data_IF_541961769176
#
_entry.id   IF_541961769176
#
_cell.length_a   1.000
_cell.length_b   1.000
_cell.length_c   1.000
_cell.angle_alpha   90.00
_cell.angle_beta   90.00
_cell.angle_gamma   90.00
#
_symmetry.space_group_name_H-M   'P 1'
#
loop_
_entity.id
_entity.type
_entity.pdbx_description
1 polymer ?
#
# COMPACT_ATOMS: atom_id res chain seq x y z
N UNK A 1 -14.98 14.69 -6.85
CA UNK A 1 -13.52 13.50 -7.54
C UNK A 1 -13.97 12.51 -5.75
N UNK A 2 -13.92 12.52 -4.61
CA UNK A 2 -14.49 11.81 -3.54
C UNK A 2 -16.30 11.18 -3.61
N UNK A 3 -16.98 12.06 -3.89
CA UNK A 3 -18.42 11.14 -4.31
C UNK A 3 -18.53 10.29 -5.45
N UNK A 4 -17.16 10.39 -6.42
CA UNK A 4 -17.57 9.29 -7.62
C UNK A 4 -16.76 7.86 -7.04
N UNK A 5 -15.74 8.32 -6.15
CA UNK A 5 -14.75 6.91 -5.37
C UNK A 5 -15.75 6.50 -4.67
N UNK A 6 -16.72 7.35 -3.53
CA UNK A 6 -17.55 6.61 -2.94
C UNK A 6 -18.84 5.78 -3.70
N UNK A 7 -19.14 6.30 -4.79
CA UNK A 7 -20.14 5.45 -5.67
C UNK A 7 -19.68 4.35 -6.17
N UNK A 8 -18.36 4.44 -6.63
CA UNK A 8 -18.13 2.75 -6.88
C UNK A 8 -18.50 1.27 -5.98
N UNK A 9 -18.53 1.76 -4.82
CA UNK A 9 -18.93 0.82 -3.66
C UNK A 9 -20.13 0.59 -3.51
N UNK A 10 -20.78 1.41 -3.99
CA UNK A 10 -22.62 1.16 -4.26
C UNK A 10 -22.97 -0.24 -5.21
N UNK A 11 -23.65 -0.91 -4.54
CA UNK A 11 -24.55 -2.66 -5.09
C UNK A 11 -23.43 -3.39 -6.09
N UNK A 12 -21.95 -3.43 -5.01
CA UNK A 12 -21.28 -4.04 -5.49
C UNK A 12 -21.69 -5.77 -5.13
N UNK A 13 -22.04 -6.58 -6.53
CA UNK A 13 -22.45 -7.92 -6.59
C UNK A 13 -21.31 -8.72 -6.18
N UNK A 14 -21.41 -10.38 -6.15
CA UNK A 14 -20.82 -11.08 -5.46
C UNK A 14 -19.39 -11.70 -5.96
N UNK A 15 -19.31 -10.78 -7.91
CA UNK A 15 -18.33 -10.60 -8.72
C UNK A 15 -17.94 -9.44 -9.07
N UNK A 16 -18.46 -8.54 -8.11
CA UNK A 16 -17.52 -7.28 -8.77
C UNK A 16 -16.56 -7.22 -7.14
N UNK A 17 -16.07 -5.86 -7.62
CA UNK A 17 -14.46 -5.97 -6.64
C UNK A 17 -13.85 -4.19 -7.27
N UNK A 18 -13.66 -3.37 -6.05
CA UNK A 18 -13.59 -1.91 -6.45
C UNK A 18 -11.53 -1.68 -6.20
N UNK A 19 -10.84 -1.75 -6.81
CA UNK A 19 -9.16 -1.50 -6.39
C UNK A 19 -9.25 0.17 -6.33
N UNK A 20 -8.44 0.24 -5.24
CA UNK A 20 -7.83 1.71 -5.29
C UNK A 20 -6.46 1.78 -4.51
N UNK A 21 -5.55 2.60 -5.02
CA UNK A 21 -4.43 3.16 -4.76
C UNK A 21 -4.01 4.75 -3.46
N UNK A 22 -4.33 4.18 -2.18
CA UNK A 22 -4.61 5.19 -1.48
C UNK A 22 -3.41 6.31 -1.16
N UNK A 23 -2.46 6.39 -1.79
CA UNK A 23 -1.35 7.09 -1.36
C UNK A 23 -1.24 8.17 -3.03
N UNK A 24 -2.64 7.82 -4.07
CA UNK A 24 -2.95 8.40 -5.06
C UNK A 24 -1.42 8.55 -5.99
N UNK A 25 -0.37 8.42 -5.92
CA UNK A 25 1.18 8.23 -6.92
C UNK A 25 1.66 7.09 -6.61
N UNK A 26 2.65 6.94 -7.55
CA UNK A 26 3.88 5.66 -7.05
C UNK A 26 4.40 6.57 -5.91
N UNK A 27 5.14 5.48 -5.23
CA UNK A 27 6.22 5.52 -4.38
C UNK A 27 7.89 6.34 -4.88
N UNK A 28 8.69 7.27 -4.62
CA UNK A 28 9.27 8.14 -5.28
C UNK A 28 10.09 8.34 -3.41
N UNK A 29 11.59 7.96 -3.19
CA UNK A 29 12.01 9.00 -1.76
C UNK A 29 11.41 10.10 -1.66
N UNK A 30 11.71 10.95 -3.17
CA UNK A 30 11.88 12.72 -3.60
C UNK A 30 9.97 13.23 -2.73
N UNK A 31 9.05 11.91 -3.13
CA UNK A 31 7.89 12.33 -3.04
C UNK A 31 7.79 12.06 -1.60
N UNK A 32 8.15 11.01 -0.24
CA UNK A 32 8.45 10.52 0.61
C UNK A 32 8.79 11.67 1.54
N UNK A 33 10.13 12.72 1.13
CA UNK A 33 10.63 13.94 1.94
C UNK A 33 9.62 14.92 1.68
N UNK A 34 8.84 15.17 0.55
CA UNK A 34 8.34 16.22 0.53
C UNK A 34 7.37 16.15 0.83
N UNK A 35 6.45 15.02 1.52
CA UNK A 35 5.41 14.85 2.45
C UNK A 35 5.89 15.06 3.78
N UNK A 36 7.22 14.41 3.97
CA UNK A 36 7.40 14.42 5.54
C UNK A 36 7.42 16.25 5.77
N UNK A 37 8.57 16.77 5.15
CA UNK A 37 8.69 18.36 5.47
C UNK A 37 7.32 19.37 5.38
N UNK A 38 6.14 18.60 4.58
CA UNK A 38 4.54 19.89 4.87
C UNK A 38 4.01 19.02 5.89
N UNK A 39 4.26 17.77 6.55
CA UNK A 39 3.37 17.22 7.41
C UNK A 39 4.28 17.93 8.96
N UNK A 40 6.13 18.43 8.44
CA UNK A 40 7.01 18.78 9.76
C UNK A 40 5.98 20.58 9.41
N UNK A 41 5.78 21.25 8.59
CA UNK A 41 5.25 22.79 8.01
C UNK A 41 3.77 23.20 9.12
N UNK A 42 2.83 21.60 9.08
CA UNK A 42 1.79 21.97 9.28
C UNK A 42 1.39 21.39 11.04
N UNK A 43 2.46 21.21 11.71
CA UNK A 43 2.90 20.66 12.84
C UNK A 43 1.71 19.80 13.36
N UNK A 44 1.58 18.66 12.08
CA UNK A 44 1.09 17.68 12.69
C UNK A 44 1.71 15.83 13.42
N UNK A 45 2.44 16.72 14.55
CA UNK A 45 3.18 14.92 14.80
C UNK A 45 2.66 14.24 14.89
N UNK A 46 1.37 13.60 15.08
CA UNK A 46 1.35 12.12 14.85
C UNK A 46 1.18 11.51 13.83
N UNK A 47 0.92 12.47 12.75
CA UNK A 47 0.75 12.21 11.34
C UNK A 47 2.36 12.50 11.01
N UNK A 48 3.15 13.12 11.47
CA UNK A 48 4.55 13.06 11.33
C UNK A 48 4.87 12.11 11.61
N UNK A 49 4.63 11.17 13.00
CA UNK A 49 5.58 10.18 13.36
C UNK A 49 5.08 8.93 12.39
N UNK A 50 3.82 8.50 12.07
CA UNK A 50 3.44 8.20 11.87
C UNK A 50 4.21 7.88 10.19
N UNK A 51 4.15 8.99 9.73
CA UNK A 51 4.47 8.96 8.38
C UNK A 51 6.31 8.70 8.33
N UNK A 52 7.15 9.09 9.44
CA UNK A 52 8.21 8.49 9.69
C UNK A 52 8.53 7.10 9.64
N UNK A 53 7.29 6.66 10.01
CA UNK A 53 7.79 5.02 10.21
C UNK A 53 7.19 4.19 8.88
N UNK A 54 6.85 4.62 7.97
CA UNK A 54 6.56 4.36 6.51
C UNK A 54 7.48 4.43 5.67
N UNK A 55 8.45 3.54 5.63
CA UNK A 55 9.83 3.55 4.49
C UNK A 55 9.74 3.32 3.23
N UNK A 56 8.65 2.22 2.99
CA UNK A 56 8.65 1.64 1.64
C UNK A 56 6.97 2.00 1.04
N UNK A 57 6.23 2.99 1.87
CA UNK A 57 5.20 3.53 1.38
C UNK A 57 4.77 4.73 1.35
N UNK A 58 4.12 5.31 0.73
CA UNK A 58 3.71 7.09 1.22
C UNK A 58 2.80 6.46 2.27
N UNK A 59 2.20 8.04 3.08
CA UNK A 59 0.97 8.09 3.76
C UNK A 59 -0.10 7.78 3.15
N UNK A 60 -1.48 7.13 3.36
CA UNK A 60 -2.31 7.00 2.69
C UNK A 60 -3.21 8.33 2.63
N UNK A 61 -3.86 8.91 1.65
CA UNK A 61 -4.48 9.29 1.34
C UNK A 61 -6.40 9.16 1.92
N UNK A 62 -6.57 9.04 3.41
CA UNK A 62 -7.68 8.52 3.62
C UNK A 62 -9.30 9.29 3.14
N UNK A 63 -9.46 10.20 3.25
CA UNK A 63 -10.39 10.43 2.48
C UNK A 63 -11.34 9.90 1.56
N UNK A 64 -10.93 9.23 0.47
CA UNK A 64 -11.32 8.39 -0.63
C UNK A 64 -11.90 7.09 -0.10
N UNK A 65 -10.53 6.25 0.21
CA UNK A 65 -10.81 4.86 1.01
C UNK A 65 -12.11 4.69 1.61
N UNK A 66 -11.82 5.51 3.02
CA UNK A 66 -13.11 5.86 3.90
C UNK A 66 -14.03 5.94 3.38
N UNK A 67 -14.52 6.82 2.74
CA UNK A 67 -15.68 7.27 1.74
C UNK A 67 -16.49 5.80 0.52
N UNK A 68 -15.37 4.81 0.46
CA UNK A 68 -15.27 3.82 -0.58
C UNK A 68 -16.09 2.73 0.47
N UNK A 69 -14.99 2.71 1.31
CA UNK A 69 -15.20 1.89 2.43
C UNK A 69 -17.15 1.98 3.20
N UNK A 70 -17.47 2.82 3.57
CA UNK A 70 -18.61 3.30 3.97
C UNK A 70 -19.68 2.88 2.92
N UNK A 71 -19.32 3.20 1.66
CA UNK A 71 -20.56 2.35 0.80
C UNK A 71 -20.64 1.06 0.12
N UNK A 72 -19.57 0.24 0.69
CA UNK A 72 -18.92 -0.84 0.34
C UNK A 72 -19.40 -1.92 1.35
N UNK A 73 -20.35 -1.19 1.85
CA UNK A 73 -20.46 -1.98 3.76
C UNK A 73 -20.96 -3.98 3.21
N UNK A 74 -20.46 -4.23 4.18
CA UNK A 74 -20.72 -5.90 3.62
C UNK A 74 -19.98 -6.77 2.40
N UNK A 75 -18.65 -5.61 1.56
CA UNK A 75 -17.71 -5.69 1.48
C UNK A 75 -16.24 -6.40 2.16
N UNK A 76 -15.72 -7.29 1.83
CA UNK A 76 -14.64 -7.89 1.97
C UNK A 76 -13.60 -7.09 2.21
N UNK A 77 -12.64 -6.65 2.79
CA UNK A 77 -11.59 -5.56 2.45
C UNK A 77 -10.14 -6.98 2.26
N UNK A 78 -9.46 -6.22 0.80
CA UNK A 78 -8.38 -6.99 0.45
C UNK A 78 -7.11 -5.78 0.15
N UNK A 79 -6.19 -6.43 1.28
CA UNK A 79 -4.56 -5.99 0.85
C UNK A 79 -4.01 -5.80 0.11
N UNK A 80 -3.41 -5.53 -0.58
CA UNK A 80 -2.31 -6.00 -1.46
C UNK A 80 -1.50 -5.75 -1.53
N UNK A 81 0.27 -6.64 -1.00
CA UNK A 81 1.21 -5.75 -0.94
C UNK A 81 2.16 -6.92 -2.19
N UNK A 82 2.93 -5.86 -2.65
CA UNK A 82 4.11 -6.28 -3.59
C UNK A 82 5.38 -5.67 -3.43
N UNK A 83 6.75 -6.58 -4.16
CA UNK A 83 7.75 -6.32 -3.98
C UNK A 83 8.41 -6.98 -5.70
N UNK A 84 9.78 -6.25 -5.60
CA UNK A 84 9.72 -6.45 -7.09
C UNK A 84 9.50 -5.22 -8.70
N UNK A 85 8.62 -4.52 -8.44
CA UNK A 85 8.16 -3.71 -9.24
C UNK A 85 8.89 -2.61 -9.39
N UNK A 86 9.87 -2.65 -7.75
CA UNK A 86 10.61 -1.54 -7.47
C UNK A 86 11.86 -1.09 -8.62
N UNK A 87 12.15 -2.20 -9.08
CA UNK A 87 13.10 -1.82 -10.38
C UNK A 87 12.78 -1.92 -11.89
N UNK A 88 11.65 -1.29 -11.61
CA UNK A 88 10.60 -0.80 -12.80
C UNK A 88 10.33 0.55 -12.82
N UNK A 89 11.40 1.36 -13.43
CA UNK A 89 11.30 3.00 -13.18
C UNK A 89 10.39 3.15 -13.94
N UNK A 90 10.30 2.63 -15.14
CA UNK A 90 8.91 3.25 -16.03
C UNK A 90 8.02 2.04 -16.83
N UNK A 91 6.73 2.59 -17.20
CA UNK A 91 5.99 1.72 -18.02
C UNK A 91 6.60 0.94 -19.40
N UNK A 92 7.74 2.21 -19.97
CA UNK A 92 8.44 2.06 -20.90
C UNK A 92 9.23 0.46 -20.67
N UNK A 93 9.99 0.74 -19.71
CA UNK A 93 10.63 -0.84 -19.24
C UNK A 93 10.03 -2.32 -19.01
N UNK A 94 8.48 -1.91 -18.53
CA UNK A 94 7.15 -2.74 -18.65
C UNK A 94 7.21 -3.64 -19.92
N UNK A 95 6.92 -2.44 -21.06
CA UNK A 95 6.76 -3.02 -22.26
C UNK A 95 7.74 -3.59 -23.26
N UNK A 96 8.98 -3.27 -22.61
CA UNK A 96 10.12 -3.67 -23.19
C UNK A 96 10.66 -5.28 -22.58
N UNK A 97 10.09 -5.72 -21.41
CA UNK A 97 10.26 -7.06 -21.19
C UNK A 97 11.03 -6.79 -19.78
N UNK A 98 11.46 -5.32 -19.10
CA UNK A 98 11.69 -5.88 -17.79
C UNK A 98 11.61 -6.44 -17.03
N UNK A 99 10.45 -7.31 -17.30
CA UNK A 99 9.88 -8.23 -16.46
C UNK A 99 10.44 -9.28 -16.14
N UNK A 100 11.18 -9.85 -17.50
CA UNK A 100 11.47 -11.25 -17.61
C UNK A 100 12.65 -11.38 -17.03
N UNK A 101 12.25 -12.50 -16.27
CA UNK A 101 13.48 -13.18 -15.00
C UNK A 101 13.12 -12.08 -13.61
N UNK A 102 12.14 -11.04 -13.72
CA UNK A 102 12.02 -10.78 -12.28
C UNK A 102 10.98 -11.22 -11.58
N UNK A 103 11.55 -11.62 -10.11
CA UNK A 103 10.74 -11.90 -9.04
C UNK A 103 9.50 -11.03 -8.81
N UNK A 104 8.83 -11.29 -8.57
CA UNK A 104 7.80 -10.62 -7.57
C UNK A 104 6.58 -11.48 -6.69
N UNK A 105 7.52 -10.70 -5.46
CA UNK A 105 6.42 -11.38 -4.43
C UNK A 105 5.07 -10.57 -4.35
N UNK A 106 4.04 -11.27 -4.14
CA UNK A 106 2.65 -10.70 -3.77
C UNK A 106 1.71 -11.59 -2.61
N UNK A 107 1.32 -10.28 -1.49
CA UNK A 107 1.00 -10.93 -0.34
C UNK A 107 -0.53 -10.19 -0.62
N UNK A 108 -1.59 -10.94 -0.36
CA UNK A 108 -3.28 -10.66 -0.24
C UNK A 108 -3.17 -11.37 0.92
N UNK A 109 -3.87 -9.50 1.66
CA UNK A 109 -4.74 -10.09 3.32
C UNK A 109 -6.18 -9.49 3.27
N UNK A 110 -6.91 -11.17 3.42
CA UNK A 110 -8.03 -10.22 2.93
C UNK A 110 -8.99 -10.33 4.64
N UNK A 111 -9.78 -9.13 4.46
CA UNK A 111 -10.77 -9.52 5.99
C UNK A 111 -12.37 -9.39 5.96
N UNK A 112 -12.88 -10.35 6.42
CA UNK A 112 -14.10 -10.13 6.46
C UNK A 112 -14.93 -9.01 6.77
N UNK A 113 -16.24 -8.50 6.31
CA UNK A 113 -16.94 -7.81 6.93
C UNK A 113 -16.80 -7.64 8.31
N UNK A 114 -17.43 -8.33 9.44
CA UNK A 114 -17.68 -8.66 10.34
C UNK A 114 -15.73 -8.02 11.30
N UNK A 115 -14.99 -8.08 10.85
CA UNK A 115 -13.27 -7.83 10.84
C UNK A 115 -13.32 -6.20 10.81
N UNK A 116 -14.00 -5.74 9.97
CA UNK A 116 -13.62 -4.23 9.89
C UNK A 116 -14.85 -3.33 10.90
N UNK A 117 -14.08 -2.55 11.21
CA UNK A 117 -14.76 -1.42 12.32
C UNK A 117 -15.95 -1.15 11.68
N UNK A 118 -17.25 -0.90 12.09
CA UNK A 118 -18.37 0.01 11.69
C UNK A 118 -18.24 1.26 12.19
N UNK A 119 -17.77 1.84 13.63
CA UNK A 119 -17.12 3.39 13.51
C UNK A 119 -16.18 3.72 12.63
N UNK A 120 -16.73 5.02 12.10
CA UNK A 120 -15.48 5.76 11.06
C UNK A 120 -14.18 5.96 11.90
N UNK A 121 -13.42 6.57 13.16
CA UNK A 121 -12.47 6.85 13.60
C UNK A 121 -11.89 5.32 14.19
N UNK A 122 -12.65 4.40 14.63
CA UNK A 122 -12.01 2.70 14.49
C UNK A 122 -11.39 2.25 13.32
N UNK A 123 -12.00 2.10 12.05
CA UNK A 123 -12.34 2.01 10.84
C UNK A 123 -11.09 2.85 10.21
N UNK A 124 -10.61 4.31 10.52
CA UNK A 124 -9.59 5.07 10.38
C UNK A 124 -8.25 4.24 10.66
N UNK A 125 -8.09 3.99 12.07
CA UNK A 125 -7.57 3.43 12.91
C UNK A 125 -6.77 1.89 12.37
N UNK A 126 -7.81 1.53 12.44
CA UNK A 126 -7.66 -0.19 11.73
C UNK A 126 -6.97 -0.34 10.41
N UNK A 127 -7.36 0.55 9.08
CA UNK A 127 -6.48 0.92 8.19
C UNK A 127 -5.18 1.70 8.37
N UNK A 128 -5.12 2.35 8.92
CA UNK A 128 -3.55 2.55 9.30
C UNK A 128 -2.57 1.72 9.41
N UNK A 129 -3.12 0.95 10.77
CA UNK A 129 -2.71 -0.33 10.83
C UNK A 129 -2.48 -1.72 10.01
N UNK A 130 -3.20 -1.65 9.09
CA UNK A 130 -3.37 -2.67 7.51
C UNK A 130 -2.43 -1.60 6.91
N UNK A 131 -1.87 -0.50 6.72
CA UNK A 131 -1.01 0.43 6.32
C UNK A 131 0.44 0.24 6.51
N UNK A 132 0.28 0.01 8.16
CA UNK A 132 1.67 -0.22 8.58
C UNK A 132 2.39 -1.82 8.34
N UNK A 133 1.66 -2.53 8.78
CA UNK A 133 1.57 -4.07 8.37
C UNK A 133 2.49 -4.29 6.72
N UNK A 134 1.25 -3.33 6.01
CA UNK A 134 2.22 -3.43 4.81
C UNK A 134 3.57 -3.23 4.49
N UNK A 135 3.39 -1.79 5.13
CA UNK A 135 5.08 -1.32 4.88
C UNK A 135 6.02 -2.54 5.77
N UNK A 136 6.30 -3.00 6.60
CA UNK A 136 7.30 -3.96 7.70
C UNK A 136 6.84 -4.88 6.91
N UNK A 137 5.73 -5.82 6.23
CA UNK A 137 6.63 -7.31 5.49
C UNK A 137 7.36 -6.68 3.83
N UNK A 138 7.14 -5.30 3.21
CA UNK A 138 7.58 -5.03 2.60
C UNK A 138 9.09 -5.09 3.12
N UNK A 139 9.29 -4.11 4.45
CA UNK A 139 10.99 -4.45 4.70
C UNK A 139 11.13 -6.00 4.79
N UNK A 140 10.54 -6.81 5.65
CA UNK A 140 10.70 -7.81 5.71
C UNK A 140 11.74 -8.69 4.97
N UNK A 141 10.54 -8.62 3.58
CA UNK A 141 10.91 -9.67 2.19
C UNK A 141 11.95 -9.14 1.62
N UNK A 142 12.43 -7.24 1.81
CA UNK A 142 13.36 -6.78 0.88
C UNK A 142 14.21 -7.07 2.10
N UNK A 143 14.83 -7.30 3.24
CA UNK A 143 15.95 -7.60 4.27
C UNK A 143 15.60 -9.18 3.86
N UNK A 144 15.16 -10.21 3.54
CA UNK A 144 15.70 -11.65 3.32
C UNK A 144 16.24 -11.46 2.02
N UNK A 145 15.88 -11.20 0.79
CA UNK A 145 16.13 -10.96 -0.56
C UNK A 145 17.55 -10.23 -0.30
N UNK A 146 17.85 -9.11 0.87
CA UNK A 146 19.77 -8.77 0.64
C UNK A 146 20.44 -9.73 1.06
N UNK A 147 19.79 -10.35 2.33
CA UNK A 147 20.50 -11.46 2.95
C UNK A 147 20.84 -12.78 2.04
N UNK A 148 20.04 -13.14 1.34
CA UNK A 148 19.91 -14.19 0.50
C UNK A 148 20.92 -13.98 -0.67
N UNK A 149 21.20 -12.83 -0.84
CA UNK A 149 22.22 -12.26 -2.17
C UNK A 149 24.07 -12.53 -1.03
N UNK A 150 23.71 -11.99 -0.01
CA UNK A 150 24.90 -11.88 0.39
C UNK A 150 25.32 -13.45 1.01
N UNK A 151 24.65 -13.98 0.83
CA UNK A 151 24.61 -15.51 1.13
C UNK A 151 25.06 -16.67 -0.23
N UNK A 152 24.64 -15.90 -1.53
CA UNK A 152 25.16 -16.61 -2.44
C UNK A 152 26.75 -16.70 -2.77
N UNK A 153 27.70 -18.02 -2.32
CA UNK A 153 28.71 -18.55 -2.16
C UNK A 153 28.58 -18.74 -3.59
N UNK A 154 29.70 -18.21 -4.78
CA UNK A 154 30.26 -18.71 -5.37
C UNK A 154 30.70 -20.01 -5.71
N UNK A 155 29.90 -20.93 -5.85
CA UNK A 155 31.29 -22.27 -5.49
C UNK A 155 31.67 -22.34 -7.23
N UNK A 156 32.87 -22.09 -6.87
CA UNK A 156 33.47 -22.53 -8.48
C UNK A 156 33.77 -23.55 -8.79
N UNK A 157 33.78 -23.40 -10.34
CA UNK A 157 33.72 -24.07 -11.00
C UNK A 157 34.20 -25.69 -11.38
#
# INVERSE_FOLDING_TARGET
EIAHVASMGRDLGARDGVMIYPEGTRFTESKRRRILDRLREKGDEAMLEYAEGLRHLLPPRLSGSMALMEKAKGAAAIFCSHVGFDEITSARDFLNGALIGATIRVRLRRFEPDAIPADSEARRRWFLDQWQEMNDWIEGVKTERENASHFDLRIPA
#
